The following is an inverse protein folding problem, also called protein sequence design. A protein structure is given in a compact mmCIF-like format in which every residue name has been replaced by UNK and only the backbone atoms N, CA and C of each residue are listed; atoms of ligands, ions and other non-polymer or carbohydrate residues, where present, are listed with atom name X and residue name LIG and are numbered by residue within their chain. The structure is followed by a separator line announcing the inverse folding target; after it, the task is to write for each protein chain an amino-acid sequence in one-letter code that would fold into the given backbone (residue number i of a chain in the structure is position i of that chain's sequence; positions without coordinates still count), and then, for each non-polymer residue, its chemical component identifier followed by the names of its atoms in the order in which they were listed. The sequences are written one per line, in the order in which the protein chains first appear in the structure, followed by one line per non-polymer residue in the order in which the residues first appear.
data_IF_144140967774
#
_entry.id   IF_144140967774
#
_cell.length_a   1.000
_cell.length_b   1.000
_cell.length_c   1.000
_cell.angle_alpha   90.00
_cell.angle_beta   90.00
_cell.angle_gamma   90.00
#
_symmetry.space_group_name_H-M   'P 1'
#
loop_
_entity.id
_entity.type
_entity.pdbx_description
1 polymer ?
#
# COMPACT_ATOMS: atom_id res chain seq x y z
N UNK A 1 30.61 -14.24 -24.82
CA UNK A 1 29.70 -13.13 -24.73
C UNK A 1 28.19 -13.95 -24.61
N UNK A 2 27.64 -12.96 -23.80
CA UNK A 2 26.32 -13.59 -23.30
C UNK A 2 24.87 -13.15 -24.37
N UNK A 3 23.80 -13.97 -24.85
CA UNK A 3 22.97 -13.09 -25.63
C UNK A 3 22.06 -13.89 -25.42
N UNK A 4 20.88 -12.77 -24.85
CA UNK A 4 19.68 -12.81 -24.66
C UNK A 4 18.42 -12.51 -25.08
N UNK A 5 17.91 -13.96 -26.08
CA UNK A 5 16.52 -13.45 -26.19
C UNK A 5 15.33 -12.72 -25.77
N UNK A 6 14.73 -11.65 -26.29
CA UNK A 6 13.58 -10.67 -25.39
C UNK A 6 12.16 -11.33 -26.43
N UNK A 7 10.92 -11.75 -25.49
CA UNK A 7 10.10 -12.00 -26.11
C UNK A 7 8.62 -11.14 -24.99
N UNK A 8 8.09 -10.75 -25.97
CA UNK A 8 6.89 -10.76 -25.58
C UNK A 8 5.63 -11.83 -24.45
N UNK A 9 5.20 -11.65 -23.61
CA UNK A 9 4.97 -12.72 -22.33
C UNK A 9 3.47 -13.13 -23.36
N UNK A 10 2.97 -12.08 -24.01
CA UNK A 10 1.29 -11.93 -24.63
C UNK A 10 1.67 -11.88 -26.01
N UNK A 11 0.85 -12.54 -27.29
CA UNK A 11 0.46 -12.53 -28.42
C UNK A 11 0.38 -10.81 -28.78
N UNK A 12 -0.20 -10.05 -28.18
CA UNK A 12 -0.25 -8.49 -28.50
C UNK A 12 1.44 -8.19 -28.15
N UNK A 13 1.91 -7.10 -28.93
CA UNK A 13 3.12 -6.64 -28.91
C UNK A 13 2.98 -5.43 -27.82
N UNK A 14 4.59 -5.55 -27.00
CA UNK A 14 4.18 -4.35 -25.37
C UNK A 14 4.26 -3.15 -26.53
N UNK A 15 2.46 -2.49 -26.46
CA UNK A 15 2.44 -1.34 -27.10
C UNK A 15 3.14 -0.11 -26.40
N UNK A 16 3.93 -0.19 -25.07
CA UNK A 16 5.06 0.69 -24.87
C UNK A 16 6.37 0.96 -25.58
N UNK A 17 6.41 -0.13 -25.73
CA UNK A 17 8.00 -1.24 -26.18
C UNK A 17 7.82 -1.35 -27.55
N UNK A 18 7.63 -0.51 -28.56
CA UNK A 18 7.32 -0.51 -29.77
C UNK A 18 9.13 -1.28 -30.45
N UNK A 19 10.04 -0.54 -29.94
CA UNK A 19 11.32 -0.80 -30.32
C UNK A 19 12.05 -1.52 -29.23
N UNK A 20 11.62 -2.77 -28.83
CA UNK A 20 12.20 -3.62 -28.47
C UNK A 20 12.90 -4.35 -28.80
N UNK A 21 14.37 -4.86 -28.43
CA UNK A 21 15.65 -5.13 -29.08
C UNK A 21 15.49 -6.68 -28.81
N UNK A 22 15.41 -7.37 -29.85
CA UNK A 22 14.54 -9.00 -29.92
C UNK A 22 16.20 -9.75 -29.04
N UNK A 23 17.34 -8.79 -28.74
CA UNK A 23 18.21 -9.83 -28.43
C UNK A 23 19.17 -8.62 -27.70
N UNK A 24 19.74 -8.99 -26.62
CA UNK A 24 20.57 -8.50 -25.53
C UNK A 24 21.89 -8.87 -25.42
N UNK A 25 23.15 -7.76 -25.90
CA UNK A 25 24.83 -9.05 -25.66
C UNK A 25 24.96 -8.20 -24.38
N UNK A 26 25.54 -9.47 -23.59
CA UNK A 26 26.15 -8.52 -22.78
C UNK A 26 27.99 -8.73 -22.66
N UNK A 27 28.93 -8.32 -23.35
CA UNK A 27 30.74 -8.87 -23.74
C UNK A 27 31.25 -8.93 -22.51
N UNK A 28 31.89 -10.07 -22.58
CA UNK A 28 32.94 -10.19 -21.10
C UNK A 28 32.49 -10.43 -20.26
N UNK A 29 31.09 -10.89 -19.77
CA UNK A 29 29.97 -11.01 -18.88
C UNK A 29 29.73 -12.92 -19.05
N UNK A 30 29.79 -13.49 -17.96
CA UNK A 30 29.32 -14.92 -17.61
C UNK A 30 27.75 -14.59 -17.05
N UNK A 31 27.09 -15.67 -17.17
CA UNK A 31 25.76 -15.98 -16.75
C UNK A 31 25.69 -15.91 -15.57
N UNK A 32 26.11 -16.18 -14.58
CA UNK A 32 26.37 -16.23 -13.03
C UNK A 32 26.84 -14.89 -12.56
N UNK A 33 27.17 -13.88 -13.43
CA UNK A 33 27.35 -12.47 -12.82
C UNK A 33 26.22 -11.79 -13.14
N UNK A 34 25.31 -12.02 -14.68
CA UNK A 34 24.50 -11.18 -14.92
C UNK A 34 22.99 -10.88 -13.98
N UNK A 35 22.62 -10.44 -13.41
CA UNK A 35 21.45 -10.27 -12.65
C UNK A 35 20.22 -9.95 -13.82
N UNK A 36 19.23 -10.40 -12.79
CA UNK A 36 17.73 -9.75 -13.74
C UNK A 36 17.84 -7.95 -13.79
N UNK A 37 18.45 -7.64 -12.22
CA UNK A 37 18.03 -6.03 -12.18
C UNK A 37 19.19 -5.64 -13.41
N UNK A 38 20.24 -6.09 -13.47
CA UNK A 38 21.14 -5.39 -14.59
C UNK A 38 20.25 -5.75 -16.48
N UNK A 39 19.61 -6.96 -16.46
CA UNK A 39 19.06 -6.94 -17.83
C UNK A 39 17.80 -5.99 -17.51
N UNK A 40 16.65 -5.68 -16.46
CA UNK A 40 15.70 -4.74 -16.71
C UNK A 40 16.68 -3.03 -17.02
N UNK A 41 17.56 -2.87 -16.34
CA UNK A 41 18.30 -1.91 -16.21
C UNK A 41 18.92 -1.41 -17.88
N UNK A 42 19.62 -2.31 -18.66
CA UNK A 42 19.68 -2.89 -20.10
C UNK A 42 18.59 -2.34 -21.46
N UNK A 43 17.44 -2.93 -20.39
CA UNK A 43 16.05 -2.49 -21.52
C UNK A 43 15.74 -1.07 -21.35
N UNK A 44 15.73 -1.26 -20.08
CA UNK A 44 15.25 0.84 -20.00
C UNK A 44 16.23 1.28 -20.34
N UNK A 45 17.41 1.36 -20.84
CA UNK A 45 18.33 1.96 -21.39
C UNK A 45 17.75 2.11 -22.71
N UNK A 46 17.71 1.47 -23.47
CA UNK A 46 16.87 1.36 -24.83
C UNK A 46 15.64 1.74 -24.76
N UNK A 47 14.63 1.58 -23.72
CA UNK A 47 13.32 1.75 -24.03
C UNK A 47 13.52 2.68 -22.86
N UNK A 48 13.33 3.71 -22.88
CA UNK A 48 13.21 4.72 -21.42
C UNK A 48 11.70 4.62 -20.81
N UNK A 49 10.75 4.37 -21.84
CA UNK A 49 8.97 4.01 -21.69
C UNK A 49 9.06 3.39 -21.09
N UNK A 50 9.77 1.77 -20.98
CA UNK A 50 9.80 0.65 -20.22
C UNK A 50 10.81 0.53 -18.67
N UNK A 51 10.51 1.39 -18.14
CA UNK A 51 11.21 1.45 -17.10
C UNK A 51 11.40 0.22 -16.11
N UNK A 52 12.60 0.07 -15.73
CA UNK A 52 12.43 -1.29 -14.43
C UNK A 52 11.52 -1.90 -13.90
N UNK A 53 10.84 -1.08 -13.24
CA UNK A 53 9.70 -1.54 -12.32
C UNK A 53 8.35 -2.02 -13.15
N UNK A 54 8.14 -1.65 -13.99
CA UNK A 54 7.09 -1.75 -15.22
C UNK A 54 7.42 -3.16 -15.68
N UNK A 55 8.70 -3.80 -16.02
CA UNK A 55 8.57 -4.87 -16.24
C UNK A 55 8.60 -5.95 -15.48
N UNK A 56 8.13 -7.00 -16.03
CA UNK A 56 7.73 -8.28 -15.39
C UNK A 56 8.33 -9.34 -16.48
N UNK A 57 9.13 -9.81 -15.95
CA UNK A 57 10.13 -10.95 -16.15
C UNK A 57 10.42 -12.74 -15.57
N UNK A 58 9.71 -13.42 -16.73
CA UNK A 58 9.66 -14.48 -16.24
C UNK A 58 10.64 -15.78 -17.70
N UNK A 59 11.39 -16.37 -17.04
CA UNK A 59 11.92 -17.38 -17.28
C UNK A 59 10.95 -18.40 -18.53
N UNK A 60 9.87 -18.98 -17.67
CA UNK A 60 9.08 -19.89 -18.80
C UNK A 60 8.26 -19.38 -19.67
N UNK A 61 7.69 -19.58 -20.58
CA UNK A 61 6.94 -19.22 -21.67
C UNK A 61 5.42 -19.30 -21.21
N UNK A 62 4.68 -17.66 -20.95
CA UNK A 62 3.37 -17.77 -20.69
C UNK A 62 2.05 -19.01 -21.57
N UNK A 63 2.11 -19.57 -20.03
CA UNK A 63 0.98 -21.03 -20.71
C UNK A 63 -0.55 -20.35 -20.35
N UNK A 64 -1.35 -20.17 -21.52
CA UNK A 64 -2.51 -20.13 -21.24
C UNK A 64 -3.31 -21.45 -20.87
N UNK A 65 -4.10 -21.25 -19.73
CA UNK A 65 -4.68 -22.86 -19.48
C UNK A 65 -5.84 -22.67 -21.20
N UNK A 66 -5.46 -23.97 -20.85
CA UNK A 66 -6.30 -24.43 -22.32
C UNK A 66 -7.66 -24.63 -21.85
N UNK A 67 -7.97 -24.82 -20.55
CA UNK A 67 -9.44 -25.14 -19.56
C UNK A 67 -9.06 -24.38 -18.55
N UNK A 68 -10.67 -23.83 -18.15
CA UNK A 68 -10.68 -23.42 -16.36
C UNK A 68 -10.35 -23.88 -15.54
N UNK A 69 -10.42 -25.16 -15.78
CA UNK A 69 -10.18 -26.11 -14.59
C UNK A 69 -8.59 -26.82 -14.29
N UNK A 70 -8.01 -26.63 -15.57
CA UNK A 70 -6.75 -26.93 -15.44
C UNK A 70 -5.34 -26.25 -14.78
N UNK A 71 -4.93 -27.28 -13.83
CA UNK A 71 -4.18 -26.47 -12.88
C UNK A 71 -2.61 -25.50 -13.35
N UNK A 72 -2.62 -24.49 -14.05
CA UNK A 72 -1.78 -24.35 -14.81
C UNK A 72 -0.80 -23.66 -13.75
N UNK A 73 0.66 -24.17 -13.66
CA UNK A 73 1.69 -23.64 -13.04
C UNK A 73 2.11 -21.97 -13.39
N UNK A 74 1.45 -20.97 -12.84
CA UNK A 74 2.09 -19.55 -12.99
C UNK A 74 3.58 -18.91 -13.83
N UNK A 75 3.98 -18.88 -14.59
CA UNK A 75 5.41 -17.87 -14.72
C UNK A 75 5.64 -17.28 -13.44
N UNK A 76 6.45 -17.76 -12.66
CA UNK A 76 7.29 -17.11 -11.42
C UNK A 76 7.74 -15.84 -11.99
N UNK A 77 7.42 -14.57 -11.68
CA UNK A 77 8.63 -13.46 -11.71
C UNK A 77 9.95 -13.59 -11.10
N UNK A 78 10.79 -13.23 -11.72
CA UNK A 78 11.83 -13.25 -11.35
C UNK A 78 12.73 -12.06 -10.89
N UNK A 79 12.66 -12.46 -9.11
CA UNK A 79 13.68 -11.14 -8.49
C UNK A 79 14.62 -10.16 -9.02
N UNK A 80 15.47 -9.08 -9.16
CA UNK A 80 16.38 -8.63 -9.42
C UNK A 80 17.67 -8.81 -9.12
N UNK A 81 17.95 -9.52 -8.16
CA UNK A 81 18.94 -10.34 -7.81
C UNK A 81 19.14 -12.07 -7.81
N UNK A 82 18.16 -12.54 -8.82
CA UNK A 82 18.40 -13.38 -9.22
C UNK A 82 19.18 -13.56 -10.48
N UNK A 83 20.50 -14.30 -10.34
CA UNK A 83 21.28 -14.62 -11.27
C UNK A 83 20.89 -15.43 -12.55
N UNK A 84 21.18 -14.77 -14.01
CA UNK A 84 20.96 -15.83 -15.14
C UNK A 84 20.49 -17.55 -15.10
N UNK A 85 21.56 -17.67 -14.50
CA UNK A 85 22.24 -19.23 -13.89
C UNK A 85 20.64 -19.91 -12.90
N UNK A 86 20.92 -18.96 -12.06
CA UNK A 86 19.47 -19.17 -11.32
C UNK A 86 18.11 -19.65 -11.46
N UNK A 87 18.25 -18.32 -12.34
CA UNK A 87 16.79 -18.34 -13.65
C UNK A 87 16.44 -19.65 -14.49
N UNK A 88 17.63 -20.72 -14.68
CA UNK A 88 17.28 -21.78 -15.22
C UNK A 88 17.47 -21.45 -16.78
N UNK A 89 18.49 -20.13 -16.90
CA UNK A 89 18.96 -20.06 -18.40
C UNK A 89 20.20 -20.84 -18.35
N UNK A 90 20.28 -21.54 -19.96
CA UNK A 90 21.60 -22.25 -20.62
C UNK A 90 21.95 -21.54 -21.32
N UNK A 91 23.14 -22.09 -22.75
CA UNK A 91 23.57 -21.26 -23.26
C UNK A 91 22.88 -21.64 -24.63
N UNK A 92 21.80 -22.45 -24.61
CA UNK A 92 20.71 -23.07 -25.66
C UNK A 92 19.42 -22.14 -25.57
N UNK A 93 18.89 -22.05 -24.61
CA UNK A 93 17.57 -21.49 -24.35
C UNK A 93 17.60 -20.24 -23.20
N UNK A 94 18.37 -19.26 -24.17
CA UNK A 94 18.09 -17.41 -23.32
C UNK A 94 17.02 -17.15 -23.43
N UNK A 95 16.21 -17.35 -23.63
CA UNK A 95 14.60 -16.37 -23.68
C UNK A 95 13.84 -15.94 -22.50
N UNK A 96 14.03 -14.42 -22.50
CA UNK A 96 13.19 -14.36 -21.26
C UNK A 96 11.72 -13.37 -21.97
N UNK A 97 11.23 -13.56 -21.31
CA UNK A 97 9.59 -13.31 -21.36
C UNK A 97 9.07 -11.96 -20.71
N UNK A 98 8.88 -10.84 -21.07
CA UNK A 98 8.19 -9.53 -20.43
C UNK A 98 7.25 -9.10 -20.79
N UNK A 99 6.21 -8.84 -18.99
CA UNK A 99 5.44 -8.67 -19.34
C UNK A 99 5.13 -7.16 -18.94
N UNK A 100 4.63 -6.04 -19.42
CA UNK A 100 3.95 -4.82 -19.02
C UNK A 100 3.19 -4.84 -17.66
N UNK A 101 3.68 -4.24 -16.59
CA UNK A 101 2.80 -4.00 -15.61
C UNK A 101 1.64 -2.71 -15.53
N UNK A 102 2.14 -2.29 -16.40
CA UNK A 102 1.46 -0.89 -16.20
C UNK A 102 1.84 0.27 -15.31
N UNK A 103 2.00 1.48 -15.33
CA UNK A 103 2.07 2.48 -14.20
C UNK A 103 2.21 2.26 -12.93
N UNK A 104 3.31 2.01 -12.28
CA UNK A 104 3.50 1.50 -11.43
C UNK A 104 4.23 2.96 -10.14
N UNK A 105 3.85 2.22 -9.32
CA UNK A 105 4.09 3.90 -7.79
C UNK A 105 4.62 2.63 -6.73
N UNK A 106 5.24 3.83 -5.85
CA UNK A 106 6.17 2.96 -4.71
C UNK A 106 5.27 2.12 -3.36
N UNK A 107 5.69 1.67 -3.12
CA UNK A 107 4.14 1.00 -2.00
C UNK A 107 4.71 1.90 -0.78
N UNK A 108 5.38 2.50 -0.25
CA UNK A 108 6.06 3.49 0.50
C UNK A 108 5.16 5.19 -0.25
N UNK A 109 5.30 5.04 -0.99
CA UNK A 109 4.35 6.42 -1.58
C UNK A 109 2.81 5.92 -1.31
N UNK A 110 2.35 5.42 -1.59
CA UNK A 110 0.74 4.46 -1.77
C UNK A 110 0.44 4.23 0.22
N UNK A 111 0.87 3.97 0.94
CA UNK A 111 1.03 4.08 1.83
C UNK A 111 1.13 5.76 2.74
N UNK A 112 2.07 6.73 2.55
CA UNK A 112 1.67 7.94 2.64
C UNK A 112 0.61 8.63 2.09
N UNK A 113 0.44 8.12 1.28
CA UNK A 113 -0.85 8.87 0.01
C UNK A 113 -2.40 8.41 0.95
N UNK A 114 -2.23 7.24 1.49
CA UNK A 114 -3.11 6.76 2.22
C UNK A 114 -3.51 7.24 3.39
N UNK A 115 -2.57 7.31 4.58
CA UNK A 115 -2.52 7.71 5.72
C UNK A 115 -2.59 9.36 6.03
N UNK A 116 -2.31 10.20 5.09
CA UNK A 116 -2.41 11.34 4.89
C UNK A 116 -3.79 12.06 5.17
N UNK A 117 -4.23 11.35 4.21
CA UNK A 117 -5.60 12.08 4.13
C UNK A 117 -6.47 11.93 5.67
N UNK A 118 -6.76 10.95 6.02
CA UNK A 118 -7.15 11.24 7.60
C UNK A 118 -6.55 12.24 8.65
N UNK A 119 -5.19 12.32 8.51
CA UNK A 119 -4.69 13.54 8.51
C UNK A 119 -4.76 14.66 8.58
N UNK A 120 -5.25 14.91 7.03
CA UNK A 120 -5.82 16.42 6.80
C UNK A 120 -6.99 16.62 7.07
N UNK A 121 -7.82 15.17 7.16
CA UNK A 121 -9.30 15.45 7.09
C UNK A 121 -9.66 15.49 8.54
N UNK A 122 -9.57 14.99 9.66
CA UNK A 122 -9.53 15.17 11.02
C UNK A 122 -9.27 16.88 11.72
N UNK A 123 -8.31 17.43 11.67
CA UNK A 123 -8.11 18.59 11.55
C UNK A 123 -8.99 19.67 10.60
N UNK A 124 -9.26 19.52 9.60
CA UNK A 124 -10.35 20.23 9.02
C UNK A 124 -12.21 20.03 9.55
N UNK A 125 -12.23 18.87 9.86
CA UNK A 125 -14.09 18.39 10.73
C UNK A 125 -13.78 19.26 11.74
N UNK A 126 -12.74 18.82 12.76
CA UNK A 126 -12.40 19.14 13.87
C UNK A 126 -12.32 20.75 14.39
N UNK A 127 -11.60 21.60 13.60
CA UNK A 127 -10.81 22.85 13.74
C UNK A 127 -12.28 23.54 12.86
N UNK A 128 -13.02 23.46 12.03
CA UNK A 128 -13.40 24.43 11.08
C UNK A 128 -15.01 23.57 11.41
N UNK A 129 -15.64 23.58 12.57
CA UNK A 129 -16.95 22.62 12.64
C UNK A 129 -18.10 23.79 12.14
N UNK A 130 -17.70 25.23 12.30
CA UNK A 130 -19.08 26.13 11.80
C UNK A 130 -19.12 25.72 9.91
N UNK A 131 -17.91 25.49 9.50
CA UNK A 131 -17.97 25.27 8.01
C UNK A 131 -18.92 23.90 7.91
N UNK A 132 -18.41 23.07 8.42
CA UNK A 132 -18.92 21.91 8.08
C UNK A 132 -20.51 21.74 8.44
N UNK A 133 -21.03 21.88 9.96
CA UNK A 133 -21.90 22.10 10.37
C UNK A 133 -22.79 23.40 10.79
N UNK A 134 -22.66 24.11 10.07
CA UNK A 134 -23.07 25.69 9.92
C UNK A 134 -23.46 26.38 11.91
N UNK A 135 -22.74 25.53 12.69
CA UNK A 135 -22.61 25.77 14.41
C UNK A 135 -21.28 26.23 15.21
N UNK A 136 -21.09 26.73 15.68
CA UNK A 136 -20.52 26.56 16.52
C UNK A 136 -20.43 25.34 17.00
N UNK A 137 -19.17 24.44 17.12
CA UNK A 137 -19.41 22.91 18.74
C UNK A 137 -18.37 23.55 19.31
N UNK A 138 -18.57 23.02 20.68
CA UNK A 138 -17.38 22.86 22.03
C UNK A 138 -17.47 21.34 22.20
N UNK A 139 -16.64 21.26 21.55
CA UNK A 139 -16.04 19.64 21.80
C UNK A 139 -15.95 19.23 22.99
N UNK A 140 -17.05 17.79 23.39
CA UNK A 140 -16.04 17.72 24.37
C UNK A 140 -14.97 16.77 25.01
N UNK A 141 -14.50 16.78 26.29
CA UNK A 141 -13.74 15.60 26.43
C UNK A 141 -13.20 14.76 25.50
N UNK A 142 -13.99 14.06 25.45
CA UNK A 142 -14.52 12.68 24.82
C UNK A 142 -13.91 12.74 23.65
N UNK A 143 -14.32 13.84 23.01
CA UNK A 143 -14.11 14.00 21.38
C UNK A 143 -12.55 14.67 20.95
N UNK A 144 -11.98 15.68 22.26
CA UNK A 144 -10.89 16.07 21.91
C UNK A 144 -9.65 15.12 22.55
N UNK A 145 -9.88 14.31 23.35
CA UNK A 145 -9.41 12.78 23.70
C UNK A 145 -9.06 11.72 22.28
N UNK A 146 -10.72 11.32 21.63
CA UNK A 146 -10.24 10.46 20.39
C UNK A 146 -9.42 11.24 19.18
N UNK A 147 -9.62 12.63 18.82
CA UNK A 147 -9.04 13.35 17.94
C UNK A 147 -7.67 13.62 17.64
N UNK A 148 -7.00 13.31 19.48
CA UNK A 148 -5.66 13.18 19.92
C UNK A 148 -5.05 11.86 19.54
N UNK A 149 -5.91 10.91 19.62
CA UNK A 149 -5.64 9.27 19.46
C UNK A 149 -5.82 9.32 17.91
N UNK A 150 -6.83 9.37 17.57
CA UNK A 150 -6.94 8.84 15.63
C UNK A 150 -5.73 10.15 15.16
N UNK A 151 -5.19 11.35 15.03
CA UNK A 151 -4.15 11.93 14.99
C UNK A 151 -2.94 11.26 15.54
N UNK A 152 -2.28 10.74 16.26
CA UNK A 152 -1.47 9.75 16.91
C UNK A 152 -1.33 8.36 16.54
N UNK A 153 -2.57 8.05 15.92
CA UNK A 153 -2.66 6.98 15.34
C UNK A 153 -1.93 6.68 13.92
N UNK A 154 -2.65 8.02 12.89
CA UNK A 154 -2.31 7.87 11.86
C UNK A 154 -0.76 8.50 11.52
N UNK A 155 -0.47 9.39 12.67
CA UNK A 155 0.88 9.68 12.59
C UNK A 155 1.76 8.94 12.13
N UNK A 156 1.92 8.29 13.40
CA UNK A 156 2.85 6.59 14.03
C UNK A 156 2.70 5.95 12.74
N UNK A 157 1.73 5.77 12.18
CA UNK A 157 1.47 4.56 10.37
C UNK A 157 2.35 5.43 9.66
N UNK A 158 2.50 6.68 9.14
CA UNK A 158 3.13 7.35 8.57
C UNK A 158 4.93 6.90 8.76
N UNK A 159 5.30 7.65 10.36
CA UNK A 159 6.36 7.24 10.82
C UNK A 159 7.28 6.07 10.55
N UNK A 160 6.37 4.81 10.85
CA UNK A 160 6.50 3.59 10.62
C UNK A 160 6.54 3.44 9.40
N UNK A 161 6.23 4.08 8.30
CA UNK A 161 5.54 3.29 6.67
C UNK A 161 7.38 3.76 5.97
N UNK A 162 8.00 5.39 6.66
CA UNK A 162 9.18 6.14 6.25
C UNK A 162 10.31 5.48 6.81
N UNK A 163 10.37 4.60 8.36
CA UNK A 163 11.80 4.35 9.08
C UNK A 163 11.71 2.63 9.62
N UNK A 164 10.62 2.41 9.77
CA UNK A 164 10.49 0.95 10.44
C UNK A 164 10.29 0.19 9.14
N UNK A 165 9.23 0.20 8.34
CA UNK A 165 8.87 -1.03 7.26
C UNK A 165 9.48 -1.32 5.90
N UNK A 166 9.47 -2.43 6.13
CA UNK A 166 10.55 -2.97 5.19
C UNK A 166 9.58 -3.57 3.68
N UNK A 167 8.71 -2.91 2.64
CA UNK A 167 8.41 -3.46 2.21
C UNK A 167 8.95 -4.98 1.29
N UNK A 168 7.83 -5.95 1.18
CA UNK A 168 8.30 -7.51 0.03
C UNK A 168 8.50 -6.82 -1.19
N UNK A 169 7.49 -6.34 -1.37
CA UNK A 169 7.43 -5.29 -3.07
C UNK A 169 7.79 -4.49 -3.13
N UNK A 170 8.66 -3.96 -4.39
CA UNK A 170 8.74 -2.68 -4.20
C UNK A 170 7.76 -1.60 -4.34
N UNK A 171 6.73 -1.87 -5.69
CA UNK A 171 5.69 -0.92 -6.16
C UNK A 171 4.48 -1.68 -7.18
N UNK A 172 3.61 -1.10 -6.81
CA UNK A 172 2.32 -1.51 -7.01
C UNK A 172 1.26 -0.34 -8.57
N UNK A 173 0.10 -1.03 -9.23
CA UNK A 173 -0.07 -0.07 -10.24
C UNK A 173 -0.98 1.08 -9.82
N UNK A 174 -0.89 2.16 -10.35
CA UNK A 174 -1.33 3.22 -9.72
C UNK A 174 -2.92 3.32 -9.84
N UNK A 175 -3.59 2.36 -10.56
CA UNK A 175 -5.08 2.13 -10.59
C UNK A 175 -5.72 1.51 -8.99
N UNK A 176 -5.04 0.56 -8.26
CA UNK A 176 -5.30 0.55 -6.77
C UNK A 176 -4.78 1.90 -5.97
N UNK A 177 -4.10 2.58 -6.35
CA UNK A 177 -3.52 3.79 -5.25
C UNK A 177 -4.78 4.78 -5.16
N UNK A 178 -5.56 4.83 -6.07
CA UNK A 178 -6.98 5.44 -5.92
C UNK A 178 -8.00 4.85 -5.29
N UNK A 179 -7.83 3.36 -5.01
CA UNK A 179 -9.04 2.46 -4.74
C UNK A 179 -8.98 2.67 -3.22
N UNK A 180 -7.07 2.38 -2.83
CA UNK A 180 -7.67 2.28 -1.54
C UNK A 180 -7.24 3.68 -0.54
N UNK A 181 -6.78 4.76 -1.67
CA UNK A 181 -6.84 6.07 -0.64
C UNK A 181 -8.04 6.68 -0.81
N UNK A 182 -9.19 6.21 -1.49
CA UNK A 182 -10.68 6.39 -1.42
C UNK A 182 -11.14 5.83 -0.33
N UNK A 183 -10.94 4.46 0.23
CA UNK A 183 -10.87 3.56 1.17
C UNK A 183 -10.97 4.24 2.72
N UNK A 184 -9.51 4.65 2.65
CA UNK A 184 -8.88 5.29 3.67
C UNK A 184 -9.57 7.00 4.11
N UNK A 185 -9.89 8.20 2.78
CA UNK A 185 -10.18 8.96 3.25
C UNK A 185 -11.43 9.30 3.27
N UNK A 186 -12.38 8.47 2.44
CA UNK A 186 -13.86 8.30 2.80
C UNK A 186 -14.12 7.87 4.46
N UNK A 187 -14.17 6.37 4.70
CA UNK A 187 -14.47 5.61 5.56
C UNK A 187 -13.40 6.54 7.11
N UNK A 188 -12.16 6.31 7.16
CA UNK A 188 -11.15 6.50 7.94
C UNK A 188 -11.20 8.37 8.10
N UNK A 189 -10.82 8.68 6.77
CA UNK A 189 -11.38 9.89 7.08
C UNK A 189 -12.31 10.69 7.22
N UNK A 190 -13.46 11.01 6.26
CA UNK A 190 -14.04 11.65 6.07
C UNK A 190 -15.78 11.09 7.00
N UNK A 191 -15.88 10.26 6.89
CA UNK A 191 -17.31 9.77 7.75
C UNK A 191 -17.16 9.35 9.44
N UNK A 192 -15.85 8.84 9.61
CA UNK A 192 -15.33 8.64 11.19
C UNK A 192 -14.91 9.82 11.60
N UNK A 193 -14.57 11.34 11.44
CA UNK A 193 -14.49 12.31 11.47
C UNK A 193 -15.75 13.16 11.64
N UNK A 194 -16.49 13.07 10.82
CA UNK A 194 -18.20 13.43 10.88
C UNK A 194 -19.05 12.79 12.19
N UNK A 195 -18.66 11.44 12.10
CA UNK A 195 -19.36 10.61 12.92
C UNK A 195 -18.77 11.31 14.54
N UNK A 196 -17.70 11.19 14.65
CA UNK A 196 -16.79 11.49 16.19
C UNK A 196 -16.96 12.88 16.14
N UNK A 197 -16.59 13.64 16.07
CA UNK A 197 -16.73 15.41 15.72
C UNK A 197 -18.16 16.13 15.79
N UNK A 198 -19.20 15.58 15.24
CA UNK A 198 -20.47 16.07 15.42
C UNK A 198 -21.08 16.59 16.77
N UNK A 199 -22.21 17.83 16.41
CA UNK A 199 -22.70 18.32 17.57
C UNK A 199 -23.17 17.53 18.89
N UNK A 200 -23.89 16.29 18.23
CA UNK A 200 -24.27 15.38 19.22
C UNK A 200 -23.45 15.08 20.12
N UNK A 201 -22.12 14.97 20.41
CA UNK A 201 -21.31 14.43 21.12
C UNK A 201 -20.59 15.63 21.85
N UNK A 202 -21.05 17.05 21.38
CA UNK A 202 -20.21 18.26 22.15
C UNK A 202 -20.64 18.61 23.53
N UNK A 203 -20.43 19.10 24.25
CA UNK A 203 -19.90 19.69 25.72
C UNK A 203 -21.40 19.60 26.26
N UNK A 204 -21.88 20.37 25.40
CA UNK A 204 -23.47 20.75 25.58
C UNK A 204 -24.29 19.89 25.58
N UNK A 205 -24.40 18.89 24.40
CA UNK A 205 -25.32 17.85 24.26
C UNK A 205 -24.97 16.27 25.49
N UNK A 206 -23.56 16.42 25.97
CA UNK A 206 -23.84 15.50 27.34
C UNK A 206 -23.38 16.07 28.65
N UNK A 207 -23.77 17.24 28.85
CA UNK A 207 -23.96 17.20 30.07
C UNK A 207 -25.69 17.32 30.20
N UNK A 208 -26.54 17.78 29.36
CA UNK A 208 -28.04 16.96 29.48
C UNK A 208 -28.21 16.07 29.56
N UNK A 209 -27.63 15.22 29.57
CA UNK A 209 -27.43 13.55 29.85
C UNK A 209 -26.61 12.91 30.75
N UNK A 210 -26.24 13.36 32.01
CA UNK A 210 -25.17 12.85 32.83
C UNK A 210 -26.19 13.32 34.56
N UNK A 211 -27.19 12.97 34.26
CA UNK A 211 -28.39 12.35 35.76
C UNK A 211 -27.99 10.55 35.28
N UNK A 212 -27.42 10.11 34.87
CA UNK A 212 -27.23 8.73 35.54
C UNK A 212 -25.89 8.53 35.69
N UNK A 213 -25.37 7.85 36.67
CA UNK A 213 -24.08 7.19 37.20
C UNK A 213 -24.14 6.17 36.16
N UNK A 214 -22.82 5.79 35.53
CA UNK A 214 -21.82 4.84 34.47
C UNK A 214 -22.49 3.39 35.43
N UNK A 215 -23.39 2.62 35.61
CA UNK A 215 -23.97 1.12 35.91
C UNK A 215 -22.73 0.65 35.01
N UNK A 216 -21.98 -0.75 35.92
CA UNK A 216 -20.71 -1.48 35.40
C UNK A 216 -22.34 -3.04 34.70
N UNK A 217 -23.47 -3.27 34.77
CA UNK A 217 -24.20 -3.88 34.64
C UNK A 217 -24.59 -4.43 33.47
N UNK A 218 -24.05 -3.86 32.90
CA UNK A 218 -24.20 -4.11 31.52
C UNK A 218 -23.33 -4.38 30.57
N UNK A 219 -22.18 -5.90 30.94
CA UNK A 219 -21.63 -6.64 30.42
C UNK A 219 -20.62 -6.72 29.34
N UNK A 220 -20.34 -5.16 28.63
CA UNK A 220 -19.47 -4.77 27.70
C UNK A 220 -18.95 -3.33 27.80
N UNK A 221 -18.59 -2.77 28.88
CA UNK A 221 -18.05 -1.63 29.34
C UNK A 221 -17.68 -1.06 28.22
N UNK A 222 -18.31 -0.09 27.54
CA UNK A 222 -17.83 1.91 27.42
C UNK A 222 -17.51 2.46 28.93
N UNK A 223 -16.40 3.39 28.51
CA UNK A 223 -15.26 3.65 29.24
C UNK A 223 -16.04 4.67 30.72
N UNK A 224 -15.72 4.26 31.83
CA UNK A 224 -15.35 6.03 32.96
C UNK A 224 -14.69 6.73 32.33
N UNK A 225 -14.81 7.77 32.77
CA UNK A 225 -14.24 9.12 32.33
C UNK A 225 -12.76 9.02 33.46
N UNK A 226 -12.30 8.30 33.66
CA UNK A 226 -10.54 7.60 34.61
C UNK A 226 -9.50 7.45 33.87
N UNK A 227 -8.65 8.27 34.17
CA UNK A 227 -6.83 8.35 33.31
C UNK A 227 -6.56 7.14 33.15
N UNK A 228 -6.70 6.40 34.27
CA UNK A 228 -6.34 4.92 34.29
C UNK A 228 -7.40 3.71 33.38
N UNK A 229 -8.22 4.35 32.67
CA UNK A 229 -9.24 3.52 31.59
C UNK A 229 -8.37 4.10 30.00
N UNK A 230 -7.99 5.27 30.27
CA UNK A 230 -7.11 6.07 28.39
C UNK A 230 -5.88 4.96 28.67
N UNK A 231 -4.97 5.01 29.70
CA UNK A 231 -4.21 4.09 29.58
C UNK A 231 -3.49 2.83 29.14
N UNK A 232 -4.79 2.17 29.68
CA UNK A 232 -4.78 0.54 29.32
C UNK A 232 -5.72 0.60 28.31
N UNK A 233 -6.25 1.29 27.06
CA UNK A 233 -6.71 1.29 26.20
C UNK A 233 -5.18 1.49 25.51
N UNK A 234 -4.76 2.77 25.58
CA UNK A 234 -3.17 3.47 24.79
C UNK A 234 -2.56 1.97 24.78
N UNK A 235 -2.35 1.31 25.56
CA UNK A 235 -1.14 -0.14 25.62
C UNK A 235 -2.24 -1.36 24.79
N UNK A 236 -3.31 -1.50 24.66
CA UNK A 236 -4.07 -2.19 24.24
C UNK A 236 -3.89 -2.19 22.96
N UNK A 237 -3.66 -0.80 22.01
CA UNK A 237 -4.02 -0.55 21.07
C UNK A 237 -2.98 -0.38 20.74
N UNK A 238 -1.37 -0.12 21.52
CA UNK A 238 -0.07 -0.16 20.86
C UNK A 238 0.42 -1.89 20.60
N UNK A 239 -0.27 -2.80 21.50
CA UNK A 239 -0.42 -4.45 21.53
C UNK A 239 -1.04 -4.81 20.15
N UNK A 240 -2.19 -4.88 20.10
CA UNK A 240 -3.07 -5.21 18.39
C UNK A 240 -2.90 -4.51 17.15
N UNK A 241 -2.14 -3.26 17.37
CA UNK A 241 -1.70 -3.17 16.02
C UNK A 241 -0.26 -4.01 15.68
N UNK A 242 0.29 -4.57 16.55
CA UNK A 242 1.46 -5.01 16.16
C UNK A 242 1.77 -6.63 15.33
N UNK A 243 0.17 -7.19 15.58
CA UNK A 243 -0.07 -8.65 14.61
C UNK A 243 -0.57 -8.11 13.03
N UNK A 244 -0.96 -7.01 13.04
CA UNK A 244 -1.41 -7.16 10.94
C UNK A 244 -0.73 -7.07 10.24
N UNK A 245 0.79 -7.16 10.12
CA UNK A 245 1.72 -7.23 8.72
C UNK A 245 2.26 -8.28 9.26
N UNK A 246 2.09 -9.40 8.24
CA UNK A 246 2.70 -10.64 7.43
C UNK A 246 1.87 -10.64 6.19
#
# INVERSE_FOLDING_TARGET
MVSIKLQAASSRPLAIAKNLPSTLEFPGQTLEAITIGEVKQAIAKQCPQFYAERQRITATPPVKPADKNSKVVKPRALTDKTTLQDAGLDASNSTLYLKDLGTQVSYRTVFIVEYIGPLLIHPVVYHLPKLIYRKDVQHSQLQTVAYALVMLHFLKRELETIFVHRFSHATMPVGNLFRNSAHYHLLSGLLLSLALYGPWYSQGSLSAKHASAPSILLGWGWPSNNTASLAKWIAIWAVSNAHIIM
#
